data_IF_419635359566
#
_entry.id   IF_419635359566
#
_cell.length_a   1.000
_cell.length_b   1.000
_cell.length_c   1.000
_cell.angle_alpha   90.00
_cell.angle_beta   90.00
_cell.angle_gamma   90.00
#
_symmetry.space_group_name_H-M   'P 1'
#
loop_
_entity.id
_entity.type
_entity.pdbx_description
1 polymer ?
#
# COMPACT_ATOMS: atom_id res chain seq x y z
N UNK A 1 -0.97 -9.11 15.33
CA UNK A 1 -0.80 -10.05 13.87
C UNK A 1 0.02 -9.61 12.99
N UNK A 2 0.73 -10.85 12.27
CA UNK A 2 1.40 -10.74 11.35
C UNK A 2 0.75 -10.74 10.11
N UNK A 3 1.24 -9.81 8.78
CA UNK A 3 0.99 -9.48 7.67
C UNK A 3 0.67 -11.14 6.83
N UNK A 4 1.96 -11.84 7.05
CA UNK A 4 1.83 -13.35 6.60
C UNK A 4 0.33 -14.34 8.02
N UNK A 5 -0.56 -14.29 8.84
CA UNK A 5 -1.13 -14.65 9.09
C UNK A 5 -2.29 -14.12 8.76
N UNK A 6 -2.16 -13.02 8.41
CA UNK A 6 -3.45 -12.57 7.88
C UNK A 6 -3.71 -12.95 6.15
N UNK A 7 -2.79 -12.53 5.56
CA UNK A 7 -2.49 -13.55 4.39
C UNK A 7 -3.21 -14.64 4.13
N UNK A 8 -2.55 -15.77 5.08
CA UNK A 8 -3.27 -17.34 5.24
C UNK A 8 -4.16 -16.78 5.52
N UNK A 9 -4.89 -16.42 6.48
CA UNK A 9 -6.34 -16.37 6.71
C UNK A 9 -7.20 -16.10 5.68
N UNK A 10 -6.87 -14.96 4.87
CA UNK A 10 -7.74 -15.07 3.57
C UNK A 10 -7.92 -15.83 2.75
N UNK A 11 -6.64 -16.64 2.40
CA UNK A 11 -6.81 -17.74 1.63
C UNK A 11 -7.41 -19.06 2.15
N UNK A 12 -7.73 -19.30 3.20
CA UNK A 12 -8.27 -20.70 3.82
C UNK A 12 -9.69 -20.16 4.04
N UNK A 13 -10.08 -19.10 3.99
CA UNK A 13 -11.67 -17.85 3.92
C UNK A 13 -11.79 -17.82 2.59
N UNK A 14 -11.21 -17.77 1.99
CA UNK A 14 -11.31 -17.64 0.22
C UNK A 14 -12.08 -15.76 0.18
N UNK A 15 -11.53 -15.41 1.03
CA UNK A 15 -12.41 -13.86 0.92
C UNK A 15 -11.16 -12.61 0.85
N UNK A 16 -11.48 -11.86 0.43
CA UNK A 16 -9.85 -10.73 0.85
C UNK A 16 -10.37 -9.98 1.91
N UNK A 17 -9.06 -9.55 2.45
CA UNK A 17 -8.65 -8.93 3.43
C UNK A 17 -8.48 -7.75 3.75
N UNK A 18 -8.85 -6.54 4.43
CA UNK A 18 -8.81 -5.54 4.75
C UNK A 18 -7.48 -5.63 5.61
N UNK A 19 -6.61 -4.85 5.77
CA UNK A 19 -5.36 -4.79 6.72
C UNK A 19 -5.05 -3.27 7.10
N UNK A 20 -4.99 -2.99 8.04
CA UNK A 20 -4.60 -1.52 8.84
C UNK A 20 -3.49 -1.51 9.80
N UNK A 21 -2.56 -0.77 9.54
CA UNK A 21 -1.34 -1.02 10.52
C UNK A 21 -2.06 -0.14 11.58
N UNK A 22 -1.55 -0.26 12.93
CA UNK A 22 -1.28 0.48 14.20
C UNK A 22 -1.43 1.73 14.76
N UNK A 23 -0.90 2.39 13.22
CA UNK A 23 -0.36 3.81 13.53
C UNK A 23 -1.49 4.32 12.23
N UNK A 24 -1.96 3.70 11.52
CA UNK A 24 -3.14 3.98 10.32
C UNK A 24 -4.54 5.18 10.75
N UNK A 25 -4.17 6.37 10.05
CA UNK A 25 -5.71 6.99 10.31
C UNK A 25 -6.73 6.77 8.91
N UNK A 26 -7.63 6.60 9.23
CA UNK A 26 -8.40 6.21 8.26
C UNK A 26 -9.41 7.13 7.65
N UNK A 27 -9.50 7.55 6.57
CA UNK A 27 -10.85 8.34 6.33
C UNK A 27 -12.17 8.09 6.40
N UNK A 28 -13.08 9.02 6.81
CA UNK A 28 -14.33 8.54 7.68
C UNK A 28 -15.35 7.75 6.99
N UNK A 29 -15.29 7.95 5.46
CA UNK A 29 -16.20 7.73 4.54
C UNK A 29 -15.54 5.85 3.69
N UNK A 30 -14.44 5.99 4.40
CA UNK A 30 -14.12 4.12 3.93
C UNK A 30 -14.79 3.43 3.19
N UNK A 31 -15.44 2.78 4.48
CA UNK A 31 -17.08 2.00 4.02
C UNK A 31 -17.54 3.04 2.97
N UNK A 32 -18.06 3.35 2.93
CA UNK A 32 -18.60 3.91 1.84
C UNK A 32 -18.43 4.04 0.14
N UNK A 33 -16.76 4.06 0.20
CA UNK A 33 -16.11 4.37 -1.22
C UNK A 33 -15.35 2.99 -1.55
N UNK A 34 -14.74 2.17 -0.74
CA UNK A 34 -13.55 1.50 -0.91
C UNK A 34 -14.61 0.37 -1.47
N UNK A 35 -16.10 -0.51 -1.38
CA UNK A 35 -16.64 -1.26 -2.15
C UNK A 35 -17.23 -1.17 -3.82
N UNK A 36 -17.10 -0.06 -3.92
CA UNK A 36 -17.18 0.14 -5.21
C UNK A 36 -15.89 0.05 -5.92
N UNK A 37 -15.30 0.49 -5.77
CA UNK A 37 -14.10 0.73 -6.32
C UNK A 37 -13.36 -0.34 -6.49
N UNK A 38 -13.31 -1.44 -5.33
CA UNK A 38 -13.36 -2.44 -5.23
C UNK A 38 -14.08 -3.43 -6.68
N UNK A 39 -15.27 -3.35 -6.70
CA UNK A 39 -15.76 -3.87 -7.68
C UNK A 39 -15.44 -3.64 -9.36
N UNK A 40 -15.25 -2.57 -9.50
CA UNK A 40 -14.44 -2.05 -10.50
C UNK A 40 -13.40 -2.94 -11.00
N UNK A 41 -12.87 -3.51 -10.26
CA UNK A 41 -11.38 -4.45 -10.59
C UNK A 41 -11.84 -5.79 -11.12
N UNK A 42 -13.08 -6.12 -11.02
CA UNK A 42 -13.83 -7.45 -10.99
C UNK A 42 -12.89 -8.73 -10.14
N UNK A 43 -12.67 -9.69 -10.12
CA UNK A 43 -12.24 -10.21 -9.61
C UNK A 43 -10.40 -10.71 -9.87
N UNK A 44 -9.88 -10.03 -10.70
CA UNK A 44 -8.20 -9.89 -11.10
C UNK A 44 -7.63 -8.71 -10.39
N UNK A 45 -7.49 -8.70 -9.10
CA UNK A 45 -6.22 -8.25 -8.45
C UNK A 45 -6.04 -8.99 -7.72
N UNK A 46 -4.61 -8.41 -7.31
CA UNK A 46 -4.08 -8.85 -6.28
C UNK A 46 -3.86 -8.34 -4.89
N UNK A 47 -3.73 -7.23 -5.00
CA UNK A 47 -3.40 -6.41 -3.71
C UNK A 47 -3.53 -5.01 -4.40
N UNK A 48 -4.79 -3.88 -3.70
CA UNK A 48 -4.80 -2.87 -3.29
C UNK A 48 -4.00 -1.87 -2.50
N UNK A 49 -3.57 -1.16 -2.58
CA UNK A 49 -2.83 -0.04 -1.35
C UNK A 49 -3.91 0.86 -1.38
N UNK A 50 -4.54 0.98 -0.18
CA UNK A 50 -5.36 2.15 0.38
C UNK A 50 -4.84 3.46 1.16
N UNK A 51 -3.53 2.91 1.32
CA UNK A 51 -2.68 3.99 1.91
C UNK A 51 -0.79 3.68 1.74
N UNK A 52 -0.30 4.51 1.58
CA UNK A 52 0.95 4.82 1.78
C UNK A 52 1.88 5.45 2.43
N UNK A 53 3.22 6.04 2.46
CA UNK A 53 3.78 6.73 3.34
C UNK A 53 3.81 8.16 2.71
N UNK A 54 3.75 8.77 2.72
CA UNK A 54 3.37 10.15 2.74
C UNK A 54 4.73 11.12 2.60
N UNK A 55 5.86 10.78 2.80
CA UNK A 55 7.09 10.81 2.94
C UNK A 55 8.25 10.38 1.78
N UNK A 56 7.25 9.56 1.46
CA UNK A 56 8.49 8.83 0.12
C UNK A 56 7.39 8.66 -0.91
N UNK A 57 7.84 7.86 -2.47
CA UNK A 57 7.65 7.62 -3.79
C UNK A 57 6.19 7.28 -3.73
N UNK A 58 5.25 7.56 -5.07
CA UNK A 58 3.97 6.89 -5.77
C UNK A 58 4.84 6.95 -6.77
N UNK A 59 4.72 5.55 -7.53
CA UNK A 59 4.85 5.37 -8.77
C UNK A 59 3.48 4.51 -9.44
N UNK A 60 2.96 5.62 -10.15
CA UNK A 60 1.28 4.60 -10.77
C UNK A 60 1.82 4.28 -12.31
N UNK A 61 0.94 3.76 -12.46
CA UNK A 61 0.68 3.70 -14.19
C UNK A 61 -1.16 4.29 -14.53
N UNK A 62 -0.99 5.16 -15.19
CA UNK A 62 -1.94 5.91 -15.59
C UNK A 62 -2.65 5.38 -16.43
N UNK A 63 -2.15 4.96 -17.94
CA UNK A 63 -3.10 4.36 -19.11
C UNK A 63 -2.15 3.40 -19.38
N UNK A 64 -2.76 2.21 -20.13
CA UNK A 64 -2.07 0.84 -20.61
C UNK A 64 -1.41 1.43 -22.21
N UNK A 65 -1.48 2.70 -22.25
CA UNK A 65 -0.60 3.50 -23.72
C UNK A 65 1.18 3.77 -23.25
N UNK A 66 1.23 3.41 -21.78
CA UNK A 66 2.59 3.83 -21.23
C UNK A 66 2.70 4.79 -20.08
N UNK A 67 1.77 5.58 -20.19
CA UNK A 67 1.69 7.02 -19.33
C UNK A 67 1.67 6.58 -17.78
N UNK A 68 3.09 6.88 -17.25
CA UNK A 68 3.55 6.47 -16.14
C UNK A 68 3.62 7.88 -15.71
N UNK A 69 2.76 7.99 -13.79
CA UNK A 69 3.29 8.79 -12.83
C UNK A 69 4.09 8.42 -11.87
N UNK A 70 5.07 9.34 -11.52
CA UNK A 70 6.34 9.40 -10.63
C UNK A 70 6.25 10.43 -9.94
N UNK A 71 5.59 10.35 -8.36
CA UNK A 71 5.86 11.42 -7.75
C UNK A 71 6.35 11.24 -6.50
N UNK A 72 6.84 12.61 -5.81
CA UNK A 72 7.43 12.42 -4.33
C UNK A 72 6.75 13.70 -3.54
N UNK A 73 6.24 12.80 -2.34
CA UNK A 73 5.47 13.57 -1.67
C UNK A 73 6.02 14.40 -0.77
N UNK A 74 5.90 15.81 -0.42
CA UNK A 74 6.65 16.85 0.11
C UNK A 74 6.53 16.66 1.81
N UNK A 75 5.49 15.82 2.32
CA UNK A 75 4.87 16.01 3.69
C UNK A 75 5.39 15.13 4.49
N UNK A 76 6.55 15.41 5.20
CA UNK A 76 7.42 14.00 6.27
C UNK A 76 6.61 13.30 6.80
N UNK A 77 5.96 14.40 7.52
CA UNK A 77 4.75 13.81 9.17
C UNK A 77 3.44 14.51 8.86
N UNK A 78 2.28 14.13 8.76
CA UNK A 78 0.89 14.85 9.28
C UNK A 78 0.88 15.84 10.46
N UNK A 79 0.14 16.88 10.31
CA UNK A 79 0.29 17.34 11.55
C UNK A 79 -1.66 16.86 12.48
N UNK A 80 -1.60 16.88 13.20
CA UNK A 80 -2.98 16.67 13.94
C UNK A 80 -3.93 17.27 12.94
N UNK A 81 -3.85 18.55 12.93
CA UNK A 81 -4.77 19.17 12.04
C UNK A 81 -5.08 18.98 10.96
N UNK A 82 -3.69 17.93 9.96
CA UNK A 82 -4.12 17.82 8.17
C UNK A 82 -4.68 16.72 8.90
N UNK A 83 -4.01 15.58 9.73
CA UNK A 83 -5.15 14.41 10.15
C UNK A 83 -6.51 14.57 10.50
N UNK A 84 -6.75 15.53 11.22
CA UNK A 84 -8.53 15.78 11.48
C UNK A 84 -8.92 15.97 10.08
N UNK A 85 -8.69 17.03 9.20
CA UNK A 85 -8.56 17.10 8.01
C UNK A 85 -9.50 16.16 6.51
N UNK A 86 -7.79 15.15 6.86
CA UNK A 86 -7.97 14.14 6.03
C UNK A 86 -9.26 13.43 6.52
N UNK A 87 -9.52 13.07 7.62
CA UNK A 87 -10.47 11.98 8.01
C UNK A 87 -11.83 12.54 7.92
N UNK A 88 -12.13 14.08 8.06
CA UNK A 88 -13.38 14.39 7.02
C UNK A 88 -13.40 14.66 5.86
N UNK A 89 -12.34 14.41 5.02
CA UNK A 89 -11.98 14.61 3.72
C UNK A 89 -13.20 13.50 2.69
N UNK A 90 -13.88 13.88 1.95
CA UNK A 90 -14.93 13.06 1.01
C UNK A 90 -14.11 13.30 -0.55
N UNK A 91 -12.82 13.90 -0.71
CA UNK A 91 -11.90 13.94 -2.31
C UNK A 91 -12.59 12.38 -3.12
N UNK A 92 -12.95 12.53 -4.35
CA UNK A 92 -13.15 12.25 -5.12
C UNK A 92 -11.50 10.90 -5.08
N UNK A 93 -11.39 9.92 -5.23
CA UNK A 93 -10.39 8.49 -5.51
C UNK A 93 -10.82 7.62 -6.38
N UNK A 94 -9.75 7.86 -7.14
CA UNK A 94 -9.51 6.56 -8.22
C UNK A 94 -8.62 5.73 -8.06
N UNK A 95 -8.65 4.51 -8.65
CA UNK A 95 -7.89 3.68 -8.54
C UNK A 95 -6.50 3.36 -9.81
N UNK A 96 -5.40 3.61 -9.89
CA UNK A 96 -4.29 3.07 -10.90
C UNK A 96 -3.68 1.91 -10.46
N UNK A 97 -3.46 1.41 -11.40
CA UNK A 97 -2.08 0.10 -11.50
C UNK A 97 -0.78 1.03 -10.54
N UNK A 98 -0.24 -0.39 -9.74
CA UNK A 98 1.06 0.22 -8.71
C UNK A 98 2.01 0.04 -9.56
N UNK A 99 2.78 0.77 -9.80
CA UNK A 99 4.57 0.34 -10.52
C UNK A 99 5.28 0.53 -9.00
N UNK A 100 5.22 1.05 -7.66
CA UNK A 100 6.04 1.27 -6.55
C UNK A 100 5.40 1.92 -5.38
N UNK A 101 5.65 2.07 -4.07
CA UNK A 101 5.06 2.85 -3.27
C UNK A 101 6.15 2.06 -2.28
N UNK A 102 5.96 2.90 -1.10
CA UNK A 102 6.75 2.62 0.32
C UNK A 102 5.28 2.39 1.32
N UNK A 103 5.28 2.09 2.41
CA UNK A 103 4.41 1.97 3.49
C UNK A 103 2.77 0.89 3.61
N UNK A 104 3.00 0.27 4.02
CA UNK A 104 1.44 -0.61 4.26
C UNK A 104 0.67 -0.58 5.21
N UNK A 105 0.36 1.01 5.40
CA UNK A 105 -0.09 1.29 6.29
C UNK A 105 -1.75 0.91 6.32
N UNK A 106 -2.23 0.33 5.12
CA UNK A 106 -3.64 0.18 4.70
C UNK A 106 -3.61 -0.44 3.44
N UNK A 107 -4.49 -1.65 3.20
CA UNK A 107 -4.18 -2.54 1.99
C UNK A 107 -5.58 -3.56 1.72
N UNK A 108 -5.86 -3.82 0.74
CA UNK A 108 -7.03 -4.99 0.58
C UNK A 108 -5.78 -5.87 -0.17
N UNK A 109 -6.53 -7.36 -0.09
CA UNK A 109 -5.09 -8.27 -0.54
C UNK A 109 -6.30 -9.28 -1.09
N UNK A 110 -5.92 -9.56 -1.74
CA UNK A 110 -6.96 -11.01 -2.74
C UNK A 110 -6.76 -12.11 -1.87
N UNK A 111 -7.45 -13.53 -1.91
CA UNK A 111 -6.85 -14.64 -1.54
C UNK A 111 -6.00 -15.29 -2.41
N UNK A 112 -6.05 -15.11 -3.76
CA UNK A 112 -4.80 -15.29 -4.91
C UNK A 112 -3.84 -13.95 -4.84
N UNK A 113 -3.72 -13.10 -4.35
CA UNK A 113 -2.54 -12.28 -4.21
C UNK A 113 -1.84 -12.75 -2.80
N UNK A 114 -2.28 -13.00 -1.84
CA UNK A 114 -2.26 -13.49 -0.97
C UNK A 114 -1.42 -14.86 -0.77
N UNK A 115 -1.71 -15.65 -1.78
CA UNK A 115 -0.89 -16.92 -2.21
C UNK A 115 0.57 -16.91 -2.91
N UNK A 116 0.61 -15.54 -3.97
CA UNK A 116 1.38 -15.46 -4.99
C UNK A 116 2.27 -14.23 -3.93
N UNK A 117 2.03 -13.14 -3.16
CA UNK A 117 2.85 -12.56 -2.24
C UNK A 117 3.54 -13.01 -0.76
N UNK A 118 2.89 -14.23 -0.28
CA UNK A 118 3.68 -15.33 0.21
C UNK A 118 4.72 -15.94 0.10
N UNK A 119 4.52 -16.92 -1.32
CA UNK A 119 5.45 -17.72 -1.82
C UNK A 119 6.74 -16.71 -2.35
N UNK A 120 6.53 -15.20 -2.62
CA UNK A 120 7.74 -14.52 -3.41
C UNK A 120 8.34 -13.32 -2.15
N UNK A 121 7.15 -13.20 -1.06
CA UNK A 121 8.17 -12.05 0.39
C UNK A 121 8.50 -13.14 1.28
N UNK A 122 8.28 -14.58 0.84
CA UNK A 122 9.00 -15.04 2.22
C UNK A 122 9.64 -16.00 2.26
N UNK A 123 10.78 -16.90 3.12
CA UNK A 123 10.99 -15.87 4.22
C UNK A 123 11.42 -14.77 3.39
N UNK A 124 11.59 -13.68 4.62
CA UNK A 124 11.89 -12.30 4.14
C UNK A 124 13.25 -12.40 4.94
N UNK A 125 13.96 -11.79 3.38
CA UNK A 125 15.17 -12.02 3.47
C UNK A 125 16.29 -10.41 3.04
N UNK A 126 17.49 -10.22 3.25
CA UNK A 126 17.87 -8.93 2.73
C UNK A 126 18.14 -9.56 1.05
N UNK A 127 17.67 -8.53 -0.13
CA UNK A 127 17.98 -8.31 -1.27
C UNK A 127 17.88 -6.91 -1.47
N UNK A 128 19.04 -6.48 -2.21
CA UNK A 128 18.90 -5.78 -3.07
C UNK A 128 17.68 -5.47 -4.60
N UNK A 129 16.58 -4.34 -4.03
CA UNK A 129 15.93 -4.36 -4.93
C UNK A 129 16.02 -2.82 -6.27
N UNK A 130 16.19 -2.97 -6.90
CA UNK A 130 15.87 -1.54 -8.10
C UNK A 130 14.64 -0.95 -7.96
N UNK A 131 14.46 0.25 -7.54
CA UNK A 131 13.41 0.92 -7.80
C UNK A 131 13.46 1.99 -8.24
N UNK A 132 13.21 2.07 -9.33
CA UNK A 132 13.10 2.66 -10.91
C UNK A 132 12.52 4.46 -10.44
N UNK A 133 11.78 4.78 -9.51
CA UNK A 133 11.13 5.75 -9.13
C UNK A 133 12.00 6.95 -8.21
N UNK A 134 13.72 6.02 -7.67
CA UNK A 134 14.15 6.47 -7.15
C UNK A 134 15.93 6.66 -7.70
N UNK A 135 15.73 5.80 -9.15
CA UNK A 135 16.76 5.67 -10.05
C UNK A 135 17.81 5.26 -9.09
N UNK A 136 17.87 4.14 -8.68
CA UNK A 136 18.32 3.40 -7.80
C UNK A 136 17.96 2.21 -7.21
N UNK A 137 19.06 1.47 -6.49
CA UNK A 137 18.50 0.01 -5.72
C UNK A 137 18.79 0.47 -4.49
N UNK A 138 17.99 -0.50 -3.80
CA UNK A 138 17.68 -0.31 -1.92
C UNK A 138 18.30 -1.98 -1.57
N UNK A 139 18.73 -1.88 -0.11
CA UNK A 139 19.11 -3.28 0.64
C UNK A 139 17.42 -3.35 1.12
N UNK A 140 16.35 -4.32 0.71
CA UNK A 140 15.51 -4.49 1.78
C UNK A 140 14.83 -4.36 3.08
N UNK A 141 14.60 -3.89 4.08
CA UNK A 141 14.65 -3.49 5.19
C UNK A 141 13.31 -3.86 6.05
N UNK A 142 12.02 -4.13 5.21
CA UNK A 142 10.61 -4.42 5.21
C UNK A 142 10.07 -5.24 4.40
N UNK A 143 8.83 -5.74 4.55
CA UNK A 143 7.34 -5.92 3.27
C UNK A 143 7.29 -5.20 2.59
N UNK A 144 7.11 -4.44 2.80
CA UNK A 144 7.07 -2.96 2.21
C UNK A 144 8.37 -2.55 0.76
N UNK A 145 9.65 -2.70 1.41
CA UNK A 145 10.35 -2.94 0.46
C UNK A 145 10.88 -3.67 -0.28
N UNK A 146 10.27 -5.13 0.09
CA UNK A 146 10.16 -6.27 -0.83
C UNK A 146 8.95 -6.17 -1.63
N UNK A 147 7.62 -5.72 -1.37
CA UNK A 147 6.55 -5.77 -2.10
C UNK A 147 7.08 -4.99 -3.50
N UNK A 148 8.10 -4.02 -3.32
CA UNK A 148 8.74 -3.01 -4.61
C UNK A 148 9.21 -3.55 -5.81
N UNK A 149 9.47 -4.96 -5.29
CA UNK A 149 10.30 -6.11 -6.36
C UNK A 149 8.82 -6.69 -6.98
N UNK A 150 7.68 -6.97 -6.54
CA UNK A 150 7.17 -7.45 -7.25
C UNK A 150 5.86 -6.44 -7.60
N UNK A 151 5.25 -5.53 -7.21
CA UNK A 151 4.14 -4.58 -7.76
C UNK A 151 3.97 -4.70 -9.38
N UNK A 152 4.85 -4.40 -10.23
CA UNK A 152 5.15 -4.69 -11.46
C UNK A 152 4.51 -6.01 -11.97
N UNK A 153 4.80 -7.42 -11.17
CA UNK A 153 4.26 -8.60 -11.71
C UNK A 153 3.51 -8.89 -11.05
N UNK A 154 2.50 -8.42 -10.59
CA UNK A 154 1.45 -8.90 -9.81
C UNK A 154 0.26 -7.95 -10.30
N UNK A 155 -1.29 -8.11 -10.15
CA UNK A 155 -2.05 -7.25 -10.33
C UNK A 155 -2.46 -5.92 -9.19
N UNK A 156 -1.18 -5.21 -8.91
CA UNK A 156 -1.18 -4.14 -8.21
C UNK A 156 -1.67 -2.69 -8.00
N UNK A 157 -2.53 -2.50 -7.16
CA UNK A 157 -3.22 -1.04 -7.43
C UNK A 157 -2.89 -0.14 -6.08
N UNK A 158 -3.35 1.02 -6.62
CA UNK A 158 -3.50 2.17 -5.28
C UNK A 158 -4.49 2.90 -5.33
N UNK A 159 -5.00 3.44 -4.33
CA UNK A 159 -6.05 4.24 -4.75
C UNK A 159 -5.36 5.83 -4.39
N UNK A 160 -5.65 6.64 -5.24
CA UNK A 160 -5.35 7.91 -5.50
C UNK A 160 -6.73 8.81 -5.93
N UNK A 161 -6.95 10.01 -4.38
CA UNK A 161 -6.25 10.14 -3.13
C UNK A 161 -6.43 8.73 -2.53
N UNK A 162 -5.45 9.13 -1.44
CA UNK A 162 -5.23 7.64 -0.38
C UNK A 162 -6.10 7.79 0.32
N UNK A 163 -6.92 6.60 0.56
CA UNK A 163 -8.00 6.20 1.84
C UNK A 163 -7.38 5.92 3.60
N UNK A 164 -5.92 6.02 3.36
CA UNK A 164 -5.32 5.79 4.90
C UNK A 164 -4.17 6.83 4.74
N UNK A 165 -3.68 7.17 5.61
CA UNK A 165 -2.35 7.67 6.04
C UNK A 165 -2.00 7.72 7.26
N UNK A 166 -0.58 7.43 6.81
CA UNK A 166 0.28 7.04 8.65
C UNK A 166 0.40 8.20 9.10
N UNK A 167 0.72 7.78 10.55
CA UNK A 167 1.12 8.85 11.42
C UNK A 167 2.37 9.33 10.92
N UNK A 168 3.12 8.38 11.02
CA UNK A 168 4.81 8.20 10.74
C UNK A 168 5.39 8.73 11.79
N UNK A 169 5.22 8.84 12.94
CA UNK A 169 5.40 9.54 13.83
C UNK A 169 7.10 8.62 14.18
N UNK A 170 8.08 9.29 14.17
CA UNK A 170 9.52 8.51 14.49
C UNK A 170 9.22 7.79 15.92
N UNK A 171 9.11 9.23 16.82
CA UNK A 171 9.00 9.04 18.65
C UNK A 171 8.25 7.29 18.70
N UNK A 172 7.52 6.90 18.09
CA UNK A 172 6.18 5.76 18.46
C UNK A 172 6.96 4.41 17.35
N UNK A 173 7.78 4.45 16.53
CA UNK A 173 8.16 3.44 15.88
C UNK A 173 8.65 2.52 16.44
N UNK A 174 8.64 0.77 16.58
CA UNK A 174 9.34 -0.32 17.37
C UNK A 174 10.73 -0.61 16.61
N UNK A 175 10.78 -0.14 15.51
CA UNK A 175 11.28 -0.68 14.29
C UNK A 175 12.96 0.33 14.58
N UNK A 176 13.07 1.47 14.97
CA UNK A 176 14.14 2.88 14.95
C UNK A 176 14.69 2.28 16.60
N UNK A 177 13.94 1.64 17.42
CA UNK A 177 15.28 1.31 18.45
C UNK A 177 15.79 0.28 18.73
N UNK A 178 15.93 -0.55 17.48
CA UNK A 178 16.56 -1.71 17.92
C UNK A 178 17.98 -1.69 16.99
#
# INVERSE_FOLDING_TARGET
MSHRAIWRESIARRKYAIVFEDDAVIRGDVRDVLPPLVSQLADNWDIILLGYNTNSILDLKLSDGGIDFRGHFSVQYPTLVQLSAFVASKEAVEIYKLNGAFGLCGYAISPRGAERLISTCFPMDKRVIPIPALGRSIVSSGLDSILNAFFRQVSAYACFTPLVVPINDPSSSSVLQA
#
